data_IF_743329892427
#
_entry.id   IF_743329892427
#
_cell.length_a   1.000
_cell.length_b   1.000
_cell.length_c   1.000
_cell.angle_alpha   90.00
_cell.angle_beta   90.00
_cell.angle_gamma   90.00
#
_symmetry.space_group_name_H-M   'P 1'
#
loop_
_entity.id
_entity.type
_entity.pdbx_description
1 polymer ?
#
# COMPACT_ATOMS: atom_id res chain seq x y z
N UNK A 1 -7.72 18.49 19.78
CA UNK A 1 -6.80 18.08 18.72
C UNK A 1 -7.58 18.20 17.78
N UNK A 2 -7.22 18.36 16.46
CA UNK A 2 -7.95 17.86 14.82
C UNK A 2 -7.19 17.65 13.91
N UNK A 3 -7.46 16.47 13.66
CA UNK A 3 -6.89 15.71 12.53
C UNK A 3 -7.12 15.80 11.27
N UNK A 4 -5.86 15.89 10.49
CA UNK A 4 -5.88 16.99 8.84
C UNK A 4 -5.67 15.58 8.48
N UNK A 5 -6.12 15.36 7.46
CA UNK A 5 -5.73 14.66 5.74
C UNK A 5 -5.22 15.73 5.44
N UNK A 6 -3.44 15.26 4.84
CA UNK A 6 -2.44 15.93 4.03
C UNK A 6 -2.31 15.50 2.94
N UNK A 7 -2.41 14.23 2.09
CA UNK A 7 -2.33 13.64 1.53
C UNK A 7 -3.05 12.56 1.25
N UNK A 8 -3.81 12.11 -0.06
CA UNK A 8 -3.85 10.72 -0.57
C UNK A 8 -3.28 10.42 -2.13
N UNK A 9 -2.98 9.03 -1.83
CA UNK A 9 -2.59 8.68 -3.49
C UNK A 9 -2.91 7.08 -3.65
N UNK A 10 -3.03 7.24 -4.70
CA UNK A 10 -3.20 5.25 -5.19
C UNK A 10 -2.02 5.34 -6.34
N UNK A 11 -1.14 4.70 -6.27
CA UNK A 11 -0.13 3.73 -7.55
C UNK A 11 -0.90 2.42 -8.04
N UNK A 12 -0.64 2.00 -8.92
CA UNK A 12 -0.52 0.88 -9.46
C UNK A 12 1.11 0.04 -9.15
N UNK A 13 0.71 -0.98 -8.57
CA UNK A 13 1.99 -1.50 -8.29
C UNK A 13 1.84 -2.53 -8.71
N UNK A 14 3.37 -3.52 -9.63
CA UNK A 14 3.77 -4.71 -10.39
C UNK A 14 3.88 -5.60 -9.45
N UNK A 15 4.49 -6.94 -10.28
CA UNK A 15 5.64 -7.82 -9.41
C UNK A 15 7.45 -7.28 -9.30
N UNK A 16 7.12 -6.07 -10.23
CA UNK A 16 8.53 -5.58 -9.87
C UNK A 16 8.93 -4.68 -8.74
N UNK A 17 7.46 -4.30 -8.13
CA UNK A 17 7.71 -3.64 -6.57
C UNK A 17 7.47 -4.25 -5.55
N UNK A 18 7.73 -5.74 -5.91
CA UNK A 18 7.58 -7.00 -4.66
C UNK A 18 5.82 -6.85 -4.34
N UNK A 19 5.40 -6.51 -5.17
CA UNK A 19 3.86 -6.63 -5.01
C UNK A 19 3.31 -8.17 -5.42
N UNK A 20 2.68 -8.98 -4.62
CA UNK A 20 2.39 -10.43 -4.90
C UNK A 20 1.14 -10.65 -4.38
N UNK A 21 -0.06 -10.99 -4.62
CA UNK A 21 -1.13 -11.35 -4.14
C UNK A 21 -1.62 -13.18 -3.83
N UNK A 22 -1.49 -13.58 -3.37
CA UNK A 22 -1.37 -14.67 -2.79
C UNK A 22 -2.51 -15.56 -2.82
N UNK A 23 -3.73 -14.68 -3.01
CA UNK A 23 -4.87 -15.56 -3.46
C UNK A 23 -5.06 -15.58 -4.85
N UNK A 24 -5.08 -14.88 -5.96
CA UNK A 24 -4.72 -14.68 -7.34
C UNK A 24 -3.41 -15.11 -8.04
N UNK A 25 -2.46 -15.12 -7.12
CA UNK A 25 -1.15 -15.29 -7.41
C UNK A 25 -0.68 -14.77 -9.20
N UNK A 26 -1.14 -13.39 -8.84
CA UNK A 26 -0.96 -12.58 -9.47
C UNK A 26 0.02 -11.25 -8.61
N UNK A 27 1.27 -10.70 -9.50
CA UNK A 27 1.49 -9.46 -9.31
C UNK A 27 1.12 -8.38 -9.94
N UNK A 28 -0.04 -7.85 -9.64
CA UNK A 28 -0.76 -6.76 -9.87
C UNK A 28 -1.86 -6.56 -9.04
N UNK A 29 -1.35 -5.07 -8.48
CA UNK A 29 -2.53 -4.43 -7.85
C UNK A 29 -2.35 -3.11 -7.50
N UNK A 30 -2.71 -2.18 -6.75
CA UNK A 30 -2.47 -1.03 -6.32
C UNK A 30 -2.22 -0.64 -4.77
N UNK A 31 -1.16 0.16 -4.42
CA UNK A 31 -0.98 0.78 -2.97
C UNK A 31 -1.43 2.27 -2.61
N UNK A 32 -2.44 1.85 -1.99
CA UNK A 32 -3.10 3.21 -1.34
C UNK A 32 -2.25 3.59 -0.42
N UNK A 33 -2.21 4.83 0.42
CA UNK A 33 -1.82 5.56 1.21
C UNK A 33 -2.31 7.16 1.33
N UNK A 34 -2.92 7.17 3.20
CA UNK A 34 -3.38 8.33 3.02
C UNK A 34 -1.96 8.93 4.48
N UNK A 35 -1.91 9.89 4.36
CA UNK A 35 -1.18 10.89 5.02
C UNK A 35 -2.21 12.02 6.10
N UNK A 36 -2.07 11.80 7.31
CA UNK A 36 -2.77 11.96 8.36
C UNK A 36 -1.64 13.02 9.11
N UNK A 37 -1.58 14.54 9.27
CA UNK A 37 -1.44 15.19 10.43
C UNK A 37 -2.00 15.48 11.52
N UNK A 38 -1.77 14.97 12.65
CA UNK A 38 -2.05 14.84 13.68
C UNK A 38 -1.04 15.87 14.51
N UNK A 39 -1.50 16.73 15.10
CA UNK A 39 -0.28 17.76 15.96
C UNK A 39 0.60 17.32 16.63
N UNK A 40 1.89 17.35 16.23
CA UNK A 40 3.06 17.14 16.45
C UNK A 40 3.24 16.05 15.94
N UNK A 41 3.09 15.02 14.92
CA UNK A 41 3.09 13.78 14.65
C UNK A 41 2.20 13.61 12.70
N UNK A 42 3.11 13.01 11.96
CA UNK A 42 2.73 12.57 10.95
C UNK A 42 2.30 11.26 10.69
N UNK A 43 1.45 10.92 10.52
CA UNK A 43 1.03 9.32 10.12
C UNK A 43 0.45 8.97 8.44
N UNK A 44 1.45 7.76 8.12
CA UNK A 44 1.04 8.07 6.95
C UNK A 44 0.82 6.05 7.30
N UNK A 45 -0.47 5.58 6.74
CA UNK A 45 -1.58 4.20 6.60
C UNK A 45 -1.41 4.36 4.71
N UNK A 46 -0.79 3.03 4.71
CA UNK A 46 -0.61 2.16 3.59
C UNK A 46 -1.41 1.27 3.33
N UNK A 47 -2.03 0.85 2.36
CA UNK A 47 -2.83 -0.43 1.96
C UNK A 47 -2.28 -0.75 0.57
N UNK A 48 -2.53 -2.43 0.46
CA UNK A 48 -1.95 -2.91 -0.72
C UNK A 48 -3.70 -3.56 -0.99
N UNK A 49 -3.74 -4.12 -2.21
CA UNK A 49 -5.24 -4.60 -3.06
C UNK A 49 -4.43 -4.72 -4.34
N UNK A 50 -5.04 -6.42 -4.67
CA UNK A 50 -4.87 -7.09 -5.42
C UNK A 50 -5.86 -6.28 -6.83
N UNK A 51 -5.29 -5.93 -8.11
CA UNK A 51 -6.20 -5.40 -8.85
C UNK A 51 -7.61 -6.47 -9.55
N UNK A 52 -6.91 -7.79 -9.58
CA UNK A 52 -7.71 -8.90 -10.24
C UNK A 52 -8.96 -9.20 -8.99
N UNK A 53 -8.75 -9.83 -8.07
CA UNK A 53 -9.39 -10.59 -6.68
C UNK A 53 -9.91 -9.50 -6.03
N UNK A 54 -9.51 -8.48 -6.16
CA UNK A 54 -9.65 -7.28 -4.88
C UNK A 54 -9.24 -7.91 -3.61
N UNK A 55 -8.24 -9.11 -3.31
CA UNK A 55 -8.26 -9.59 -2.17
C UNK A 55 -6.89 -8.38 -1.39
N UNK A 56 -6.77 -8.50 -0.15
CA UNK A 56 -5.93 -7.97 0.55
C UNK A 56 -4.64 -8.85 1.32
N UNK A 57 -4.70 -10.04 0.18
CA UNK A 57 -3.93 -11.19 0.68
C UNK A 57 -2.58 -10.91 -0.13
N UNK A 58 -1.86 -10.07 0.31
CA UNK A 58 -0.53 -9.50 -0.48
C UNK A 58 0.64 -9.53 0.09
N UNK A 59 1.52 -10.32 -0.56
CA UNK A 59 2.87 -10.05 0.43
C UNK A 59 3.73 -9.48 -0.47
N UNK A 60 4.54 -8.63 0.03
CA UNK A 60 5.83 -7.52 -0.34
C UNK A 60 7.01 -8.06 -0.25
N UNK A 61 8.06 -8.64 -1.38
CA UNK A 61 9.04 -8.91 -1.65
C UNK A 61 9.61 -7.66 -1.27
N UNK A 62 10.61 -7.44 -0.54
CA UNK A 62 11.18 -6.15 -0.22
C UNK A 62 12.42 -6.91 -0.19
N UNK A 63 13.30 -7.02 -1.81
CA UNK A 63 14.65 -7.15 -1.51
C UNK A 63 15.50 -6.76 -0.90
N UNK A 64 15.44 -6.10 0.20
CA UNK A 64 16.51 -5.49 1.53
C UNK A 64 16.75 -6.96 2.16
N UNK A 65 16.82 -8.41 1.47
CA UNK A 65 18.54 -8.84 2.21
C UNK A 65 19.59 -8.06 1.82
N UNK A 66 20.08 -7.93 2.46
CA UNK A 66 21.58 -6.95 2.84
C UNK A 66 21.95 -7.83 4.37
#
# INVERSE_FOLDING_TARGET
MALRVVGVGIEHVDHDSGHWCNTCRLGTGFRIWVAVHVPGRMHLQTRLWCSECHGSDITIDDDTST
#
